data_IF_791912614973
#
_entry.id   IF_791912614973
#
_cell.length_a   1.000
_cell.length_b   1.000
_cell.length_c   1.000
_cell.angle_alpha   90.00
_cell.angle_beta   90.00
_cell.angle_gamma   90.00
#
_symmetry.space_group_name_H-M   'P 1'
#
loop_
_entity.id
_entity.type
_entity.pdbx_description
1 polymer ?
#
# COMPACT_ATOMS: atom_id res chain seq x y z
N UNK A 1 -9.20 -6.59 -19.60
CA UNK A 1 -8.16 -6.52 -19.49
C UNK A 1 -6.85 -5.12 -19.88
N UNK A 2 -7.17 -4.08 -19.49
CA UNK A 2 -6.26 -3.30 -20.01
C UNK A 2 -4.62 -4.02 -19.82
N UNK A 3 -3.99 -3.52 -21.02
CA UNK A 3 -2.40 -3.90 -21.13
C UNK A 3 -1.79 -2.45 -20.40
N UNK A 4 -1.71 -2.49 -18.98
CA UNK A 4 -1.23 -1.32 -18.22
C UNK A 4 0.34 -1.62 -18.55
N UNK A 5 1.19 -0.12 -18.39
CA UNK A 5 2.58 -0.44 -18.09
C UNK A 5 2.84 0.02 -16.87
N UNK A 6 4.37 -0.47 -16.62
CA UNK A 6 4.72 -0.33 -15.56
C UNK A 6 5.48 0.99 -15.50
N UNK A 7 6.56 1.39 -14.80
CA UNK A 7 6.96 2.77 -14.88
C UNK A 7 7.79 3.30 -15.51
N UNK A 8 8.13 1.69 -16.31
CA UNK A 8 9.62 2.02 -16.96
C UNK A 8 9.17 1.57 -18.52
N UNK A 9 7.58 1.93 -18.62
CA UNK A 9 7.13 1.79 -20.16
C UNK A 9 7.07 0.20 -20.26
N UNK A 10 7.08 -1.11 -19.72
CA UNK A 10 7.41 -2.37 -20.17
C UNK A 10 5.28 -2.50 -19.48
N UNK A 11 5.00 -3.61 -20.47
CA UNK A 11 3.85 -4.35 -19.91
C UNK A 11 3.81 -5.11 -18.62
N UNK A 12 3.11 -4.48 -17.39
CA UNK A 12 3.18 -5.13 -16.76
C UNK A 12 2.39 -6.70 -16.64
N UNK A 13 2.94 -7.55 -15.31
CA UNK A 13 2.44 -8.93 -15.24
C UNK A 13 0.75 -8.47 -14.87
N UNK A 14 -0.48 -9.65 -15.30
CA UNK A 14 -1.28 -9.45 -15.20
C UNK A 14 -1.29 -9.68 -13.14
N UNK A 15 -2.23 -9.53 -12.40
CA UNK A 15 -2.67 -10.54 -11.20
C UNK A 15 -2.84 -11.54 -11.31
N UNK A 16 -3.49 -12.15 -12.27
CA UNK A 16 -3.93 -13.57 -12.65
C UNK A 16 -2.02 -14.49 -12.74
N UNK A 17 -1.03 -13.81 -13.55
CA UNK A 17 0.09 -14.12 -13.84
C UNK A 17 1.17 -13.92 -12.39
N UNK A 18 0.61 -13.25 -11.79
CA UNK A 18 0.89 -13.22 -10.28
C UNK A 18 1.01 -14.28 -9.07
N UNK A 19 -0.22 -14.58 -9.00
CA UNK A 19 -0.74 -15.56 -8.83
C UNK A 19 -0.57 -16.84 -9.34
N UNK A 20 -0.09 -16.91 -10.25
CA UNK A 20 0.47 -18.45 -10.60
C UNK A 20 1.86 -18.31 -10.66
N UNK A 21 2.60 -17.54 -10.80
CA UNK A 21 3.94 -17.22 -10.45
C UNK A 21 5.00 -17.78 -9.20
N UNK A 22 4.06 -17.62 -8.10
CA UNK A 22 4.49 -17.93 -6.76
C UNK A 22 3.76 -18.40 -6.13
N UNK A 23 3.50 -19.75 -5.29
CA UNK A 23 3.22 -20.65 -4.35
C UNK A 23 2.73 -19.17 -3.26
N UNK A 24 1.85 -20.01 -2.42
CA UNK A 24 1.16 -19.46 -1.35
C UNK A 24 2.86 -19.15 -0.38
N UNK A 25 3.48 -20.72 -0.15
CA UNK A 25 4.37 -20.82 0.47
C UNK A 25 5.63 -20.06 0.77
N UNK A 26 6.02 -19.66 -0.79
CA UNK A 26 6.95 -18.87 -0.74
C UNK A 26 6.82 -17.59 -0.83
N UNK A 27 5.88 -17.50 -1.08
CA UNK A 27 5.17 -15.56 -0.58
C UNK A 27 5.15 -15.29 1.18
N UNK A 28 4.67 -16.64 1.33
CA UNK A 28 4.52 -16.54 3.11
C UNK A 28 5.58 -16.49 3.96
N UNK A 29 6.68 -17.51 3.45
CA UNK A 29 8.36 -17.32 3.77
C UNK A 29 9.23 -16.09 3.46
N UNK A 30 8.65 -14.97 2.53
CA UNK A 30 9.39 -13.75 2.44
C UNK A 30 9.42 -12.95 4.11
N UNK A 31 10.37 -12.71 4.46
CA UNK A 31 10.47 -12.11 5.64
C UNK A 31 9.75 -10.49 5.74
N UNK A 32 9.44 -10.04 6.70
CA UNK A 32 8.54 -9.08 6.25
C UNK A 32 9.23 -7.72 6.61
N UNK A 33 9.78 -6.86 5.57
CA UNK A 33 10.30 -5.71 5.82
C UNK A 33 10.22 -4.74 6.85
N UNK A 34 10.97 -3.99 7.38
CA UNK A 34 11.37 -3.11 8.21
C UNK A 34 11.30 -1.93 7.42
N UNK A 35 10.42 -1.05 8.27
CA UNK A 35 10.80 0.57 7.78
C UNK A 35 12.00 1.19 8.29
N UNK A 36 12.29 1.88 7.37
CA UNK A 36 13.86 2.61 7.07
C UNK A 36 13.93 3.71 8.51
N UNK A 37 14.83 3.84 9.46
CA UNK A 37 14.75 4.93 10.44
C UNK A 37 15.47 5.78 10.40
N UNK A 38 15.48 7.34 10.74
CA UNK A 38 16.92 7.93 10.76
C UNK A 38 18.11 7.51 11.88
N UNK A 39 19.34 7.30 11.95
CA UNK A 39 20.08 6.98 13.03
C UNK A 39 19.79 7.58 14.28
N UNK A 40 20.13 6.80 15.23
CA UNK A 40 19.23 7.74 16.43
C UNK A 40 19.99 8.65 17.13
N UNK A 41 21.19 8.44 16.75
CA UNK A 41 22.13 9.79 17.35
C UNK A 41 21.71 10.91 16.50
N UNK A 42 22.14 10.73 15.24
CA UNK A 42 21.61 11.66 13.93
C UNK A 42 19.86 12.49 15.11
N UNK A 43 18.72 11.61 14.75
CA UNK A 43 17.64 11.91 15.41
C UNK A 43 17.42 12.56 16.20
N UNK A 44 18.64 12.41 17.24
CA UNK A 44 17.93 13.42 18.81
C UNK A 44 18.65 14.71 18.98
N UNK A 45 19.36 14.80 17.86
CA UNK A 45 19.68 16.44 17.35
C UNK A 45 18.58 17.19 16.58
N UNK A 46 17.83 16.15 15.99
CA UNK A 46 16.42 16.94 14.76
C UNK A 46 15.34 17.02 15.63
N UNK A 47 14.52 18.00 15.79
CA UNK A 47 13.14 17.62 16.17
C UNK A 47 12.44 18.11 14.82
N UNK A 48 12.56 17.99 13.67
CA UNK A 48 11.97 18.42 12.78
C UNK A 48 11.86 17.27 11.20
N UNK A 49 12.74 16.23 10.98
CA UNK A 49 12.48 15.44 10.88
C UNK A 49 11.84 14.00 11.22
N UNK A 50 11.01 13.53 9.96
CA UNK A 50 10.82 12.30 10.00
C UNK A 50 11.35 11.02 10.70
N UNK A 51 11.13 10.54 11.38
CA UNK A 51 12.34 9.52 12.12
C UNK A 51 12.12 8.15 11.12
N UNK A 52 10.63 8.32 10.71
CA UNK A 52 10.22 6.94 10.05
C UNK A 52 10.65 7.31 8.34
N UNK A 53 11.62 7.01 7.90
CA UNK A 53 11.57 7.04 6.37
C UNK A 53 10.82 6.62 5.28
N UNK A 54 10.37 5.79 5.61
CA UNK A 54 9.45 4.42 5.30
C UNK A 54 10.27 3.88 4.01
N UNK A 55 9.57 3.25 3.29
CA UNK A 55 10.19 1.45 2.32
C UNK A 55 10.92 2.36 1.14
N UNK A 56 12.07 1.94 0.82
CA UNK A 56 12.58 1.76 -0.60
C UNK A 56 11.40 1.33 -1.66
N UNK A 57 11.94 1.88 -2.81
CA UNK A 57 10.83 0.68 -3.90
C UNK A 57 11.31 -0.45 -4.04
N UNK A 58 12.50 -0.71 -3.78
CA UNK A 58 12.46 -2.51 -3.91
C UNK A 58 11.87 -2.95 -2.95
N UNK A 59 12.12 -2.76 -1.53
CA UNK A 59 11.42 -3.21 0.11
C UNK A 59 10.08 -2.92 0.22
N UNK A 60 9.20 -1.87 -1.14
CA UNK A 60 7.79 -2.18 -1.01
C UNK A 60 7.77 -3.25 -2.02
N UNK A 61 8.12 -3.60 -3.19
CA UNK A 61 7.72 -4.20 -3.85
C UNK A 61 8.12 -5.89 -3.44
N UNK A 62 9.17 -5.58 -3.03
CA UNK A 62 9.30 -6.99 -1.78
C UNK A 62 8.13 -7.79 -0.77
N UNK A 63 7.86 -6.42 -0.33
CA UNK A 63 6.85 -6.43 0.67
C UNK A 63 5.64 -6.47 0.05
N UNK A 64 5.63 -6.23 -0.97
CA UNK A 64 3.90 -6.30 -1.54
C UNK A 64 4.00 -8.20 -2.39
N UNK A 65 5.23 -8.73 -2.42
CA UNK A 65 5.17 -9.64 -2.88
C UNK A 65 4.50 -10.90 -2.08
N UNK A 66 4.47 -10.35 -0.74
CA UNK A 66 4.17 -11.62 0.71
C UNK A 66 2.62 -11.27 0.91
N UNK A 67 2.06 -10.48 0.47
CA UNK A 67 0.48 -10.73 -0.40
C UNK A 67 0.03 -11.44 -1.08
N UNK A 68 -0.68 -13.00 -0.53
CA UNK A 68 -1.53 -13.77 -1.21
C UNK A 68 -2.71 -13.41 -1.95
N UNK A 69 -2.90 -12.19 -2.19
CA UNK A 69 -3.82 -12.13 -3.00
C UNK A 69 -5.53 -13.13 -2.59
N UNK A 70 -6.04 -13.02 -1.15
CA UNK A 70 -7.02 -13.95 -0.86
C UNK A 70 -8.41 -13.43 -1.41
N UNK A 71 -8.91 -14.54 -1.97
CA UNK A 71 -10.26 -14.49 -2.15
C UNK A 71 -11.19 -14.26 -1.43
N UNK A 72 -10.89 -14.13 -0.40
CA UNK A 72 -11.73 -13.47 1.00
C UNK A 72 -11.16 -12.34 1.78
N UNK A 73 -10.16 -11.51 1.06
CA UNK A 73 -9.33 -11.08 1.96
C UNK A 73 -9.69 -10.17 3.16
N UNK A 74 -9.65 -10.53 4.41
CA UNK A 74 -10.05 -10.43 5.94
C UNK A 74 -8.75 -9.08 5.97
N UNK A 75 -8.70 -8.39 5.60
CA UNK A 75 -7.60 -7.40 5.50
C UNK A 75 -8.39 -5.78 5.19
N UNK A 76 -9.90 -6.33 4.47
CA UNK A 76 -10.49 -5.38 3.73
C UNK A 76 -11.71 -5.25 5.08
N UNK A 77 -11.61 -6.22 5.98
CA UNK A 77 -13.44 -5.60 6.75
C UNK A 77 -12.78 -5.72 7.67
N UNK A 78 -11.33 -5.46 7.75
CA UNK A 78 -10.48 -4.54 9.37
C UNK A 78 -10.24 -3.02 9.05
N UNK A 79 -10.48 -2.46 7.75
CA UNK A 79 -10.07 -1.44 7.30
C UNK A 79 -11.63 -0.74 7.46
N UNK A 80 -11.87 0.69 8.54
CA UNK A 80 -12.61 1.18 8.79
C UNK A 80 -13.31 1.91 7.14
N UNK A 81 -12.54 2.38 6.43
CA UNK A 81 -12.71 3.12 5.15
C UNK A 81 -13.05 1.91 4.09
N UNK A 82 -12.71 1.19 3.98
CA UNK A 82 -12.72 -0.16 3.49
C UNK A 82 -11.91 -0.14 1.78
N UNK A 83 -10.63 -0.06 2.41
CA UNK A 83 -9.80 0.08 0.86
C UNK A 83 -9.70 -1.40 0.14
N UNK A 84 -9.57 -1.27 -1.17
CA UNK A 84 -9.48 -2.44 -1.71
C UNK A 84 -7.89 -2.95 -1.78
N UNK A 85 -7.58 -3.46 -0.67
CA UNK A 85 -6.56 -3.60 0.13
C UNK A 85 -5.10 -4.12 -1.12
N UNK A 86 -6.31 -5.77 -1.11
CA UNK A 86 -5.40 -6.42 -2.37
C UNK A 86 -5.05 -5.96 -3.74
N UNK A 87 -5.90 -5.16 -4.25
CA UNK A 87 -5.52 -4.61 -5.39
C UNK A 87 -4.51 -3.45 -5.22
N UNK A 88 -4.39 -2.78 -4.12
CA UNK A 88 -3.33 -1.69 -4.02
C UNK A 88 -2.10 -2.41 -3.97
N UNK A 89 -1.83 -3.66 -3.24
CA UNK A 89 -0.38 -3.89 -3.10
C UNK A 89 -0.32 -4.67 -4.17
N UNK A 90 -0.98 -5.32 -4.98
CA UNK A 90 -0.80 -6.04 -6.34
C UNK A 90 -0.60 -5.00 -7.42
N UNK A 91 -1.06 -3.84 -7.41
CA UNK A 91 -0.67 -2.65 -8.33
C UNK A 91 0.76 -2.16 -7.99
N UNK A 92 1.65 -2.01 -6.40
CA UNK A 92 3.24 -2.23 -5.61
C UNK A 92 3.95 -3.23 -6.73
N UNK A 93 3.35 -4.51 -6.07
CA UNK A 93 4.09 -5.70 -6.76
C UNK A 93 4.61 -5.54 -8.46
N UNK A 94 3.11 -5.18 -9.13
CA UNK A 94 3.53 -5.46 -10.62
C UNK A 94 4.27 -3.96 -11.27
N UNK A 95 4.90 -2.98 -10.03
CA UNK A 95 5.21 -1.73 -10.43
C UNK A 95 4.71 -0.36 -11.27
N UNK A 96 3.14 -0.64 -10.64
CA UNK A 96 2.47 0.25 -10.95
C UNK A 96 1.82 0.64 -9.97
N UNK A 97 2.95 1.72 -9.28
CA UNK A 97 2.86 2.82 -7.87
C UNK A 97 1.75 3.54 -8.22
N UNK A 98 1.44 4.68 -9.15
CA UNK A 98 0.57 5.76 -9.45
C UNK A 98 -1.06 4.92 -9.30
N UNK A 99 -1.18 3.90 -9.58
CA UNK A 99 -2.37 3.11 -9.96
C UNK A 99 -2.47 2.57 -8.28
N UNK A 100 -1.81 2.03 -7.34
CA UNK A 100 -1.76 1.75 -6.01
C UNK A 100 -2.41 2.82 -5.46
N UNK A 101 -1.96 4.29 -5.88
CA UNK A 101 -2.04 5.56 -5.15
C UNK A 101 -3.45 5.66 -5.28
N UNK A 102 -4.21 5.72 -6.66
CA UNK A 102 -5.61 6.05 -7.19
C UNK A 102 -6.16 4.60 -6.76
N UNK A 103 -5.80 3.54 -6.40
CA UNK A 103 -6.45 2.67 -5.55
C UNK A 103 -6.99 3.19 -4.28
N UNK A 104 -6.03 3.78 -3.61
CA UNK A 104 -6.14 3.58 -2.22
C UNK A 104 -7.08 5.21 -2.46
N UNK A 105 -6.89 6.43 -2.98
CA UNK A 105 -7.74 7.47 -3.22
C UNK A 105 -9.37 7.02 -3.79
N UNK A 106 -9.46 5.76 -4.01
CA UNK A 106 -11.25 5.62 -4.15
C UNK A 106 -12.08 5.39 -3.26
N UNK A 107 -11.59 5.47 -2.12
CA UNK A 107 -12.16 5.25 -0.57
C UNK A 107 -11.53 6.10 0.16
N UNK A 108 -10.15 6.59 0.52
CA UNK A 108 -9.65 6.96 1.56
C UNK A 108 -9.14 8.46 0.64
N UNK A 109 -9.37 9.63 1.25
CA UNK A 109 -9.16 10.69 0.98
C UNK A 109 -7.60 11.12 1.33
N UNK A 110 -7.01 10.43 2.69
CA UNK A 110 -5.98 10.87 2.76
C UNK A 110 -4.83 9.80 3.65
N UNK A 111 -4.49 8.82 2.69
CA UNK A 111 -3.71 7.61 2.55
C UNK A 111 -2.32 7.95 3.10
N UNK A 112 -1.53 9.08 2.80
CA UNK A 112 -0.31 9.45 3.18
C UNK A 112 -0.61 9.49 4.71
N UNK A 113 -1.29 10.09 5.39
CA UNK A 113 -1.93 9.88 7.20
C UNK A 113 -1.92 8.49 7.68
N UNK A 114 -3.28 8.33 7.01
CA UNK A 114 -3.84 7.12 7.32
C UNK A 114 -2.29 5.50 7.62
N UNK A 115 -1.69 5.75 6.24
CA UNK A 115 -0.32 5.14 6.08
C UNK A 115 0.68 5.61 7.74
N UNK A 116 0.35 6.40 8.19
CA UNK A 116 1.34 6.71 9.27
C UNK A 116 0.77 6.31 10.64
N UNK A 117 -0.74 7.27 10.72
CA UNK A 117 -1.13 7.11 11.85
C UNK A 117 -2.57 5.79 12.52
N UNK A 118 -2.83 5.02 11.18
CA UNK A 118 -3.77 4.77 11.57
C UNK A 118 -2.72 3.24 12.55
N UNK A 119 -3.47 2.81 13.80
CA UNK A 119 -3.38 1.33 14.26
C UNK A 119 -3.37 0.04 13.45
N UNK A 120 -2.22 0.14 12.58
CA UNK A 120 -3.04 -1.34 11.48
C UNK A 120 -2.88 -2.12 12.22
N UNK A 121 -2.15 -2.27 13.19
CA UNK A 121 -1.67 -4.01 13.52
C UNK A 121 -3.67 -4.27 14.64
N UNK A 122 -4.04 -3.54 14.99
CA UNK A 122 -5.27 -3.84 15.53
C UNK A 122 -6.47 -3.97 14.26
N UNK A 123 -6.14 -3.42 13.05
CA UNK A 123 -7.54 -3.17 11.93
C UNK A 123 -7.01 -3.93 11.13
N UNK A 124 -6.71 -3.58 9.77
CA UNK A 124 -6.29 -4.50 8.43
C UNK A 124 -5.06 -5.46 8.93
N UNK A 125 -4.22 -5.06 9.31
CA UNK A 125 -2.83 -6.41 9.55
C UNK A 125 -3.50 -7.14 10.50
N UNK A 126 -4.70 -6.85 11.71
CA UNK A 126 -4.44 -7.97 12.75
C UNK A 126 -5.70 -8.91 12.05
N UNK A 127 -6.26 -8.52 10.41
CA UNK A 127 -7.21 -9.74 9.81
C UNK A 127 -6.00 -10.58 8.77
N UNK A 128 -5.06 -10.15 8.82
CA UNK A 128 -4.10 -10.57 7.67
C UNK A 128 -3.98 -12.22 7.75
N UNK A 129 -3.96 -13.10 6.74
CA UNK A 129 -4.10 -14.64 6.99
C UNK A 129 -2.48 -15.13 7.20
N UNK A 130 -1.72 -14.23 7.24
CA UNK A 130 -0.50 -14.68 7.60
C UNK A 130 -0.29 -15.44 9.26
N UNK A 131 -0.91 -13.98 9.92
CA UNK A 131 -1.22 -14.61 11.34
C UNK A 131 -1.73 -15.34 11.52
N UNK A 132 -2.18 -16.53 11.07
CA UNK A 132 -2.76 -17.93 11.08
C UNK A 132 -1.68 -18.77 10.89
N UNK A 133 -1.27 -18.35 9.89
CA UNK A 133 0.02 -19.25 9.78
C UNK A 133 1.53 -19.27 10.69
N UNK A 134 1.19 -18.54 11.67
CA UNK A 134 2.07 -18.22 12.42
C UNK A 134 3.29 -17.21 12.03
N UNK A 135 3.03 -16.22 10.96
CA UNK A 135 3.59 -15.25 10.09
C UNK A 135 3.31 -13.98 11.01
N UNK A 136 4.76 -12.90 10.36
CA UNK A 136 3.84 -11.70 10.84
C UNK A 136 3.04 -10.92 9.64
N UNK A 137 2.06 -10.54 9.72
CA UNK A 137 0.99 -9.66 8.61
C UNK A 137 1.79 -8.90 7.89
N UNK A 138 1.56 -8.66 6.47
CA UNK A 138 1.89 -8.04 5.38
C UNK A 138 1.20 -6.21 6.13
N UNK A 139 3.22 -5.72 5.64
CA UNK A 139 2.63 -4.56 6.02
C UNK A 139 2.18 -3.32 5.06
N UNK A 140 0.94 -3.67 5.63
CA UNK A 140 -0.10 -2.90 4.64
C UNK A 140 0.04 -1.18 5.07
N UNK A 141 0.14 -0.60 6.06
CA UNK A 141 0.52 0.80 6.14
C UNK A 141 1.81 1.46 6.06
N UNK A 142 2.77 0.21 5.77
CA UNK A 142 3.89 0.80 5.31
C UNK A 142 3.93 0.80 3.62
N UNK A 143 3.18 0.05 3.02
CA UNK A 143 2.56 -0.03 1.76
C UNK A 143 1.65 1.34 1.24
N UNK A 144 0.98 1.47 2.01
CA UNK A 144 -0.51 2.31 1.70
C UNK A 144 0.86 4.06 1.43
N UNK A 145 1.64 3.73 2.82
CA UNK A 145 2.34 5.32 3.00
C UNK A 145 2.85 5.30 1.90
N UNK A 146 3.94 3.86 1.34
CA UNK A 146 5.06 4.44 0.29
C UNK A 146 4.05 4.62 -0.97
N UNK A 147 2.99 4.19 -1.55
CA UNK A 147 2.05 4.58 -3.07
C UNK A 147 2.13 6.01 -2.40
N UNK A 148 0.99 6.54 -1.52
CA UNK A 148 1.14 8.13 -1.40
C UNK A 148 2.20 9.28 -1.31
N UNK A 149 3.19 8.76 -0.56
CA UNK A 149 4.60 9.64 -0.43
C UNK A 149 5.14 9.46 -2.36
N UNK A 150 4.79 8.46 -2.71
CA UNK A 150 5.38 8.07 -4.23
C UNK A 150 4.30 9.20 -5.11
N UNK A 151 3.38 8.93 -5.03
CA UNK A 151 2.76 9.99 -5.87
C UNK A 151 2.74 11.40 -5.65
N UNK A 152 2.96 11.50 -4.49
CA UNK A 152 3.49 13.20 -3.93
C UNK A 152 4.61 13.34 -4.81
N UNK A 153 5.38 12.85 -4.64
CA UNK A 153 7.14 13.11 -5.00
C UNK A 153 7.20 12.76 -6.32
N UNK A 154 6.19 11.91 -7.15
CA UNK A 154 6.37 12.20 -8.55
C UNK A 154 5.82 13.56 -9.24
N UNK A 155 5.27 13.89 -8.64
CA UNK A 155 3.79 15.07 -9.11
C UNK A 155 3.19 14.81 -9.79
N UNK A 156 2.68 13.93 -10.12
CA UNK A 156 1.47 12.79 -10.83
C UNK A 156 0.52 12.70 -10.07
N UNK A 157 -0.23 13.80 -9.35
CA UNK A 157 -1.15 13.57 -8.17
C UNK A 157 -2.59 13.25 -8.84
N UNK A 158 -3.25 12.37 -9.33
CA UNK A 158 -4.55 11.98 -9.52
C UNK A 158 -5.50 12.80 -8.30
N UNK A 159 -5.91 13.73 -9.02
CA UNK A 159 -7.64 14.46 -8.98
C UNK A 159 -8.86 13.39 -8.81
N UNK A 160 -9.70 12.82 -8.20
CA UNK A 160 -10.82 12.41 -8.41
C UNK A 160 -11.86 13.20 -9.34
N UNK A 161 -12.48 12.64 -10.37
CA UNK A 161 -13.46 13.35 -10.92
C UNK A 161 -14.59 14.05 -9.83
N UNK A 162 -14.84 15.44 -10.45
CA UNK A 162 -15.79 15.72 -9.33
C UNK A 162 -17.31 15.66 -10.39
N UNK A 163 -18.32 15.05 -9.81
CA UNK A 163 -19.73 14.58 -10.23
C UNK A 163 -20.06 16.14 -10.32
N UNK A 164 -21.01 15.99 -10.99
CA UNK A 164 -22.06 16.96 -11.93
C UNK A 164 -22.65 17.66 -9.96
N UNK A 165 -22.80 18.57 -10.27
CA UNK A 165 -23.44 19.66 -9.25
C UNK A 165 -24.84 19.43 -8.74
N UNK A 166 -24.89 19.01 -7.89
CA UNK A 166 -26.53 18.08 -7.22
C UNK A 166 -27.17 19.63 -6.35
N UNK A 167 -26.76 21.02 -6.12
CA UNK A 167 -27.42 21.75 -5.41
C UNK A 167 -27.25 22.20 -4.14
N UNK A 168 -26.48 21.25 -3.17
CA UNK A 168 -26.28 20.88 -2.04
C UNK A 168 -25.06 21.79 -1.64
N UNK A 169 -25.19 23.01 -0.74
CA UNK A 169 -24.22 23.44 -0.43
C UNK A 169 -23.16 22.83 1.09
N UNK A 170 -22.46 22.84 1.16
CA UNK A 170 -21.26 22.11 2.14
C UNK A 170 -20.28 23.30 2.72
N UNK A 171 -20.56 23.25 3.63
CA UNK A 171 -19.37 24.15 4.16
C UNK A 171 -18.14 23.11 4.71
N UNK A 172 -16.99 23.40 4.71
CA UNK A 172 -15.75 23.13 4.88
C UNK A 172 -14.78 23.91 6.51
#
# INVERSE_FOLDING_TARGET
STNTQDENGRTAPRREELRKANKETDRANIERCKMNELDPEYRSHSRKEEVNQGLTKEQAVTEAQRCLDCANPGCMTGCPVGIDIPRFIKNIERGEILEAAKTLKETSALPAVCGRVCPQEKQCESKCIHLKMGKEAVAIGHLERFAADYERESGQISVPEIGEKNGIKVAI
#
